data_IF_728767979915
#
_entry.id   IF_728767979915
#
_cell.length_a   1.000
_cell.length_b   1.000
_cell.length_c   1.000
_cell.angle_alpha   90.00
_cell.angle_beta   90.00
_cell.angle_gamma   90.00
#
_symmetry.space_group_name_H-M   'P 1'
#
loop_
_entity.id
_entity.type
_entity.pdbx_description
1 polymer ?
#
# COMPACT_ATOMS: atom_id res chain seq x y z
N UNK A 1 -20.05 -0.78 6.28
CA UNK A 1 -18.83 0.67 5.94
C UNK A 1 -18.48 1.32 5.13
N UNK A 2 -18.99 2.74 4.51
CA UNK A 2 -18.77 3.36 3.30
C UNK A 2 -17.20 3.39 2.65
N UNK A 3 -16.98 3.18 1.40
CA UNK A 3 -15.40 3.14 1.36
C UNK A 3 -15.16 4.53 1.14
N UNK A 4 -13.37 5.24 1.59
CA UNK A 4 -12.98 6.47 1.35
C UNK A 4 -13.60 7.09 0.19
N UNK A 5 -14.02 8.19 0.13
CA UNK A 5 -14.45 8.86 -0.52
C UNK A 5 -13.71 10.32 -1.57
N UNK A 6 -12.55 10.07 -1.09
CA UNK A 6 -11.69 11.68 -0.57
C UNK A 6 -10.23 10.80 -0.57
N UNK A 7 -8.88 11.70 -1.42
CA UNK A 7 -7.85 10.74 -1.09
C UNK A 7 -7.26 11.40 0.28
N UNK A 8 -7.29 12.32 1.08
CA UNK A 8 -6.93 12.36 2.31
C UNK A 8 -7.80 11.46 3.23
N UNK A 9 -9.42 11.03 3.11
CA UNK A 9 -9.34 9.74 3.82
C UNK A 9 -8.74 8.45 3.50
N UNK A 10 -8.63 7.98 2.31
CA UNK A 10 -7.71 7.20 1.61
C UNK A 10 -6.09 7.35 2.52
N UNK A 11 -5.32 8.45 2.37
CA UNK A 11 -4.14 8.39 2.91
C UNK A 11 -4.52 7.99 5.07
N UNK A 12 -5.38 8.46 5.51
CA UNK A 12 -5.69 8.04 7.12
C UNK A 12 -5.85 6.79 7.22
N UNK A 13 -6.70 6.34 6.48
CA UNK A 13 -6.55 4.29 6.00
C UNK A 13 -5.51 4.12 5.91
N UNK A 14 -4.80 4.10 5.17
CA UNK A 14 -2.93 3.92 5.21
C UNK A 14 -2.24 4.12 6.09
N UNK A 15 -2.20 5.04 6.92
CA UNK A 15 -1.54 5.51 7.97
C UNK A 15 -2.09 4.74 9.13
N UNK A 16 -3.59 4.70 9.86
CA UNK A 16 -3.99 3.46 10.39
C UNK A 16 -3.39 2.19 10.18
N UNK A 17 -3.53 1.57 8.42
CA UNK A 17 -3.13 0.07 8.68
C UNK A 17 -1.53 0.19 8.92
N UNK A 18 -0.73 0.72 8.42
CA UNK A 18 0.66 1.03 8.56
C UNK A 18 0.78 1.35 10.30
N UNK A 19 0.36 1.91 10.84
CA UNK A 19 0.39 1.31 12.23
C UNK A 19 0.01 0.16 12.53
N UNK A 20 -0.58 -0.18 12.33
CA UNK A 20 -1.48 -1.97 12.77
C UNK A 20 -0.22 -2.79 12.07
N UNK A 21 0.25 -2.72 10.89
CA UNK A 21 1.32 -3.31 10.38
C UNK A 21 2.68 -3.55 11.84
N UNK A 22 2.94 -2.06 11.99
CA UNK A 22 4.05 -1.87 12.63
C UNK A 22 3.85 -2.74 14.62
N UNK A 23 2.45 -2.46 14.63
CA UNK A 23 2.10 -3.16 15.56
C UNK A 23 2.23 -4.80 16.00
N UNK A 24 2.06 -5.39 14.61
CA UNK A 24 1.60 -6.74 14.83
C UNK A 24 3.17 -6.66 14.03
N UNK A 25 4.07 -6.44 13.55
CA UNK A 25 5.46 -6.92 13.36
C UNK A 25 6.40 -6.77 15.00
N UNK A 26 6.41 -6.07 15.69
CA UNK A 26 6.30 -5.78 17.02
C UNK A 26 6.34 -7.10 17.68
N UNK A 27 5.07 -8.05 17.73
CA UNK A 27 4.53 -8.60 18.08
C UNK A 27 4.37 -10.10 17.71
N UNK A 28 5.44 -9.73 16.82
CA UNK A 28 6.00 -10.97 15.73
C UNK A 28 4.62 -12.31 14.93
N UNK A 29 3.39 -11.30 14.91
CA UNK A 29 2.51 -11.74 14.82
C UNK A 29 2.86 -11.01 12.50
N UNK A 30 3.43 -12.11 11.96
CA UNK A 30 3.99 -11.90 11.12
C UNK A 30 2.80 -11.66 9.63
N UNK A 31 2.09 -12.61 9.38
CA UNK A 31 1.30 -12.47 8.39
C UNK A 31 0.64 -11.51 8.04
N UNK A 32 0.20 -11.18 9.34
CA UNK A 32 -0.83 -9.72 9.91
C UNK A 32 0.27 -8.53 9.65
N UNK A 33 1.20 -9.06 9.80
CA UNK A 33 2.22 -7.50 9.55
C UNK A 33 1.92 -7.42 8.48
N UNK A 34 2.65 -8.45 7.60
CA UNK A 34 2.99 -8.17 6.25
C UNK A 34 1.69 -8.00 5.08
N UNK A 35 0.36 -8.31 5.95
CA UNK A 35 -0.85 -8.31 5.27
C UNK A 35 -1.17 -6.73 5.13
N UNK A 36 -1.04 -6.34 6.65
CA UNK A 36 -1.34 -4.85 7.08
C UNK A 36 -0.73 -4.05 6.14
N UNK A 37 0.93 -4.54 5.92
CA UNK A 37 1.63 -3.08 5.37
C UNK A 37 1.14 -3.27 3.63
N UNK A 38 0.98 -4.28 3.00
CA UNK A 38 0.79 -3.97 1.78
C UNK A 38 -1.02 -3.51 1.30
N UNK A 39 -1.87 -4.06 2.29
CA UNK A 39 -3.19 -2.76 2.70
C UNK A 39 -3.02 -1.59 2.59
N UNK A 40 -1.27 -0.88 3.50
CA UNK A 40 -1.28 0.76 3.47
C UNK A 40 -0.77 0.92 2.16
N UNK A 41 -0.34 -0.07 1.46
CA UNK A 41 0.43 0.69 -0.08
C UNK A 41 -0.81 0.55 -1.12
N UNK A 42 -1.96 -0.46 -0.99
CA UNK A 42 -3.01 -0.72 -1.50
C UNK A 42 -3.67 1.03 -1.44
N UNK A 43 -3.88 1.25 -0.04
CA UNK A 43 -4.86 2.83 0.27
C UNK A 43 -4.25 3.63 -0.06
N UNK A 44 -2.86 4.05 -0.28
CA UNK A 44 -2.00 5.04 -0.45
C UNK A 44 -2.00 5.23 -2.29
N UNK A 45 -2.09 4.09 -2.68
CA UNK A 45 -2.00 3.86 -4.38
C UNK A 45 -3.76 4.50 -4.69
N UNK A 46 -4.64 3.77 -3.67
CA UNK A 46 -6.22 4.26 -4.37
C UNK A 46 -6.21 5.92 -4.02
N UNK A 47 -5.29 6.30 -2.81
CA UNK A 47 -5.66 7.80 -2.35
C UNK A 47 -4.79 8.63 -3.88
N UNK A 48 -3.76 8.35 -4.52
CA UNK A 48 -3.30 8.68 -5.90
C UNK A 48 -4.07 8.65 -6.71
N UNK A 49 -4.25 7.57 -7.35
CA UNK A 49 -5.87 7.38 -8.33
C UNK A 49 -6.99 8.45 -8.40
N UNK A 50 -7.92 8.48 -6.95
CA UNK A 50 -8.28 9.43 -6.88
C UNK A 50 -7.78 10.93 -6.82
N UNK A 51 -7.06 11.32 -6.36
CA UNK A 51 -6.25 12.68 -6.50
C UNK A 51 -5.89 13.08 -7.77
N UNK A 52 -6.06 12.16 -8.65
CA UNK A 52 -5.94 12.42 -10.50
C UNK A 52 -7.00 12.29 -11.15
N UNK A 53 -8.31 12.01 -10.35
CA UNK A 53 -9.59 11.62 -10.98
C UNK A 53 -9.44 10.21 -11.92
N UNK A 54 -8.21 9.69 -11.78
CA UNK A 54 -8.31 7.89 -12.56
C UNK A 54 -9.19 7.35 -12.06
N UNK A 55 -9.95 6.45 -12.77
CA UNK A 55 -11.11 5.37 -12.21
C UNK A 55 -9.71 4.26 -11.88
N UNK A 56 -10.40 3.64 -10.58
CA UNK A 56 -9.33 2.21 -10.38
C UNK A 56 -9.89 1.25 -10.66
N UNK A 57 -9.23 0.45 -11.02
CA UNK A 57 -10.13 -1.11 -11.44
C UNK A 57 -10.58 -1.42 -10.68
N UNK A 58 -11.88 -1.93 -11.08
CA UNK A 58 -13.20 -3.34 -10.51
C UNK A 58 -12.66 -4.91 -10.15
N UNK A 59 -13.93 -5.07 -9.48
CA UNK A 59 -13.30 -6.67 -9.03
C UNK A 59 -11.70 -7.05 -8.31
N UNK A 60 -10.73 -7.81 -8.85
CA UNK A 60 -9.88 -8.66 -7.69
C UNK A 60 -8.71 -7.46 -8.39
N UNK A 61 -8.99 -7.08 -9.72
CA UNK A 61 -7.79 -5.79 -9.82
C UNK A 61 -7.37 -4.64 -8.74
N UNK A 62 -9.01 -4.42 -8.24
CA UNK A 62 -8.86 -3.28 -7.48
C UNK A 62 -8.16 -3.08 -6.19
N UNK A 63 -7.59 -4.61 -6.03
CA UNK A 63 -6.83 -5.00 -4.81
C UNK A 63 -5.78 -5.80 -5.24
N UNK A 64 -5.09 -5.73 -6.44
CA UNK A 64 -3.43 -5.79 -7.29
C UNK A 64 -2.74 -4.77 -7.17
N UNK A 65 -1.88 -4.56 -6.92
CA UNK A 65 -0.47 -3.56 -6.40
C UNK A 65 -0.02 -3.58 -7.77
N UNK A 66 0.29 -4.29 -8.62
CA UNK A 66 0.60 -4.39 -10.13
C UNK A 66 -0.61 -3.48 -10.79
N UNK A 67 -1.39 -4.18 -10.57
CA UNK A 67 -2.51 -3.29 -11.44
C UNK A 67 -3.25 -1.86 -11.51
N UNK A 68 -3.24 -1.44 -9.75
CA UNK A 68 -3.09 -0.01 -9.49
C UNK A 68 -1.89 0.61 -9.73
N UNK A 69 -0.80 0.24 -9.53
CA UNK A 69 0.50 0.83 -9.84
C UNK A 69 0.35 1.43 -11.69
N UNK A 70 0.02 0.43 -12.65
CA UNK A 70 0.16 0.58 -13.64
C UNK A 70 -1.04 1.65 -13.82
N UNK A 71 -2.19 2.05 -13.28
CA UNK A 71 -2.95 2.63 -13.62
C UNK A 71 -2.63 4.08 -12.89
N UNK A 72 -1.85 4.24 -12.35
CA UNK A 72 -1.22 5.98 -11.74
C UNK A 72 -0.56 6.08 -12.81
N UNK A 73 0.25 5.55 -14.09
CA UNK A 73 0.89 5.84 -14.64
C UNK A 73 1.98 6.79 -14.44
N UNK A 74 2.21 6.61 -12.90
CA UNK A 74 3.96 6.47 -12.36
C UNK A 74 4.82 5.90 -12.95
N UNK A 75 6.02 6.50 -13.23
CA UNK A 75 7.22 5.27 -13.40
C UNK A 75 6.87 4.40 -12.62
N UNK A 76 7.43 2.51 -12.78
CA UNK A 76 6.94 1.55 -11.99
C UNK A 76 8.75 1.74 -10.89
N UNK A 77 9.46 1.92 -11.17
CA UNK A 77 11.03 2.03 -10.20
C UNK A 77 10.60 3.40 -9.76
N UNK A 78 9.83 4.33 -9.88
CA UNK A 78 10.00 5.62 -8.65
C UNK A 78 8.68 5.33 -7.88
N UNK A 79 7.98 4.03 -7.69
CA UNK A 79 6.87 3.49 -6.82
C UNK A 79 7.87 2.20 -6.05
N UNK A 80 8.48 1.25 -6.78
CA UNK A 80 9.07 0.42 -6.01
C UNK A 80 10.28 0.17 -5.80
N UNK A 81 11.65 1.84 -5.97
CA UNK A 81 12.34 1.83 -5.85
C UNK A 81 13.16 0.86 -4.53
N UNK A 82 12.74 1.16 -3.51
CA UNK A 82 12.85 0.21 -2.20
C UNK A 82 12.64 -1.57 -2.34
N UNK A 83 11.80 -1.70 -2.72
CA UNK A 83 11.26 -2.95 -2.56
C UNK A 83 9.74 -3.75 -3.22
N UNK A 84 10.18 -4.28 -4.06
CA UNK A 84 9.15 -5.11 -4.76
C UNK A 84 8.63 -6.41 -4.81
N UNK A 85 9.03 -6.54 -3.16
CA UNK A 85 8.21 -7.98 -2.69
C UNK A 85 6.64 -7.62 -2.52
N UNK A 86 6.00 -6.53 -2.24
CA UNK A 86 4.41 -6.49 -1.97
C UNK A 86 4.07 -6.38 -3.52
N UNK A 87 5.05 -5.71 -4.99
CA UNK A 87 3.95 -5.85 -6.14
C UNK A 87 4.08 -7.47 -6.76
N UNK A 88 5.11 -8.22 -6.06
CA UNK A 88 5.58 -9.69 -6.39
C UNK A 88 4.95 -10.67 -5.30
N UNK A 89 4.78 -10.46 -4.25
CA UNK A 89 4.15 -11.91 -3.28
C UNK A 89 3.23 -11.27 -2.49
N UNK A 90 2.41 -9.97 -2.35
CA UNK A 90 1.02 -9.77 -1.67
C UNK A 90 -0.26 -9.68 -2.27
N UNK A 91 -0.94 -10.62 -1.72
CA UNK A 91 -2.36 -10.66 -1.79
C UNK A 91 -3.26 -10.42 -0.70
N UNK A 92 -5.02 -10.14 -1.04
CA UNK A 92 -5.92 -10.04 0.20
C UNK A 92 -5.79 -11.11 0.81
N UNK A 93 -5.06 -12.35 -0.06
CA UNK A 93 -5.56 -13.66 0.46
C UNK A 93 -4.79 -14.00 1.59
N UNK A 94 -3.80 -13.76 1.84
CA UNK A 94 -2.95 -13.31 2.91
C UNK A 94 -3.47 -13.51 4.19
N UNK A 95 -5.25 -12.68 4.25
CA UNK A 95 -5.37 -12.82 5.56
C UNK A 95 -6.29 -14.74 5.83
N UNK A 96 -6.00 -15.25 5.31
CA UNK A 96 -6.50 -16.75 5.39
C UNK A 96 -5.52 -17.84 6.18
N UNK A 97 -3.87 -17.17 5.66
CA UNK A 97 -3.00 -17.86 5.78
C UNK A 97 -2.48 -17.68 7.51
N UNK A 98 -2.34 -18.83 7.96
CA UNK A 98 -1.39 -18.99 9.13
C UNK A 98 -0.22 -18.94 9.64
N UNK A 99 0.68 -19.14 8.39
CA UNK A 99 1.96 -18.53 8.40
C UNK A 99 2.65 -17.86 7.39
N UNK A 100 3.64 -17.12 7.10
CA UNK A 100 3.94 -16.68 5.96
C UNK A 100 5.21 -18.24 5.54
N UNK A 101 5.19 -18.48 3.95
CA UNK A 101 6.12 -18.71 3.42
C UNK A 101 7.97 -18.60 4.06
N UNK A 102 8.52 -19.81 4.52
CA UNK A 102 9.51 -20.11 4.86
C UNK A 102 10.37 -19.07 4.24
N UNK A 103 10.36 -18.82 3.02
CA UNK A 103 11.78 -17.56 1.89
C UNK A 103 11.23 -15.99 2.15
N UNK A 104 10.44 -15.82 2.77
CA UNK A 104 9.57 -14.35 3.55
C UNK A 104 10.54 -14.41 4.44
N UNK A 105 12.00 -13.49 5.00
CA UNK A 105 12.42 -12.87 5.64
C UNK A 105 12.06 -11.85 5.54
N UNK A 106 12.65 -10.94 7.20
CA UNK A 106 13.14 -9.89 6.95
C UNK A 106 11.94 -9.09 7.17
N UNK A 107 10.46 -9.39 8.07
CA UNK A 107 9.23 -9.25 7.95
C UNK A 107 9.25 -7.58 8.38
N UNK A 108 10.22 -7.29 9.34
CA UNK A 108 10.43 -5.40 10.06
C UNK A 108 10.80 -4.88 8.96
N UNK A 109 11.96 -5.63 7.99
CA UNK A 109 12.41 -4.27 7.07
C UNK A 109 11.57 -4.24 5.72
N UNK A 110 10.26 -5.57 5.42
CA UNK A 110 9.34 -5.25 4.76
C UNK A 110 8.44 -4.16 5.48
N UNK A 111 8.07 -3.95 6.70
CA UNK A 111 7.30 -3.18 7.16
C UNK A 111 7.39 -1.58 6.75
N UNK A 112 8.94 -1.84 6.99
CA UNK A 112 9.37 -0.58 6.92
C UNK A 112 9.76 0.30 5.28
N UNK A 113 9.54 -0.80 4.29
CA UNK A 113 9.51 -0.44 2.90
C UNK A 113 8.85 0.15 2.61
N UNK A 114 7.75 -1.04 2.60
CA UNK A 114 6.05 -0.54 2.84
C UNK A 114 5.86 1.20 3.17
N UNK A 115 5.81 1.35 4.43
CA UNK A 115 5.84 3.08 5.02
C UNK A 115 6.87 3.81 4.23
N UNK A 116 7.90 3.22 3.38
CA UNK A 116 8.76 4.21 2.70
C UNK A 116 7.91 4.84 1.17
N UNK A 117 7.24 3.07 0.83
CA UNK A 117 6.53 3.61 -0.48
C UNK A 117 5.24 4.34 -0.20
N UNK A 118 4.48 4.38 1.19
CA UNK A 118 3.38 5.10 1.10
C UNK A 118 3.42 6.03 1.34
N UNK A 119 4.53 6.70 1.64
CA UNK A 119 5.50 7.98 2.42
C UNK A 119 5.50 8.68 1.07
N UNK A 120 5.93 7.93 0.26
CA UNK A 120 6.71 8.80 -1.15
C UNK A 120 5.50 8.60 -1.97
N UNK A 121 4.24 7.87 -2.21
CA UNK A 121 2.50 8.22 -2.86
C UNK A 121 2.31 9.98 -1.99
N UNK A 122 2.57 9.78 -0.69
CA UNK A 122 1.67 11.15 -0.24
C UNK A 122 2.62 12.46 0.18
N UNK A 123 4.04 12.14 -0.39
CA UNK A 123 4.20 13.00 -0.93
C UNK A 123 4.46 13.71 -1.92
N UNK A 124 4.06 12.90 -3.19
CA UNK A 124 3.75 13.10 -4.46
C UNK A 124 2.32 14.28 -5.04
N UNK A 125 1.24 13.38 -3.69
CA UNK A 125 0.14 14.00 -4.24
C UNK A 125 0.40 15.12 -3.12
N UNK A 126 1.39 15.48 -2.43
CA UNK A 126 0.81 17.10 -1.38
C UNK A 126 1.81 17.90 -2.56
N UNK A 127 2.93 17.56 -3.73
CA UNK A 127 3.74 18.18 -4.03
C UNK A 127 2.53 18.83 -5.71
N UNK A 128 1.88 17.67 -5.76
CA UNK A 128 0.86 17.85 -7.25
C UNK A 128 -0.27 18.77 -6.42
N UNK A 129 -0.39 18.79 -5.44
CA UNK A 129 -1.85 19.77 -4.64
C UNK A 129 -1.07 21.34 -4.45
N UNK A 130 -0.43 21.48 -3.93
CA UNK A 130 0.53 22.59 -4.10
C UNK A 130 1.01 23.73 -5.00
N UNK A 131 1.12 22.74 -6.29
CA UNK A 131 1.55 23.44 -7.91
C UNK A 131 -0.21 23.65 -8.50
N UNK A 132 -0.79 23.45 -7.68
CA UNK A 132 -2.59 23.45 -8.51
C UNK A 132 -3.16 25.16 -7.82
N UNK A 133 -2.56 25.18 -6.71
CA UNK A 133 -2.91 26.07 -5.88
C UNK A 133 -2.39 27.53 -6.26
#
# INVERSE_FOLDING_TARGET
MASPKTPQAWLNVAASRGADADTLSKGKRWVGAIYMAGYAIECALKAYLHHRGINRPSGAEGHNLKALTKRTRLKYHNVIKEDAFFFDNWSVDLRYEEALPPHWKDVENRVNSAKRVVGRLKAIIKRQQKRRR
#
